data_IF_369917458427
#
_entry.id   IF_369917458427
#
_cell.length_a   1.000
_cell.length_b   1.000
_cell.length_c   1.000
_cell.angle_alpha   90.00
_cell.angle_beta   90.00
_cell.angle_gamma   90.00
#
_symmetry.space_group_name_H-M   'P 1'
#
loop_
_entity.id
_entity.type
_entity.pdbx_description
1 polymer ?
#
# COMPACT_ATOMS: atom_id res chain seq x y z
N UNK A 1 -26.59 -5.05 14.58
CA UNK A 1 -25.31 -5.70 14.96
C UNK A 1 -23.82 -5.03 14.91
N UNK A 2 -23.19 -4.96 15.95
CA UNK A 2 -21.77 -3.77 16.58
C UNK A 2 -20.78 -4.86 15.62
N UNK A 3 -19.61 -4.10 15.90
CA UNK A 3 -18.39 -4.82 16.04
C UNK A 3 -17.81 -5.40 16.59
N UNK A 4 -18.49 -5.50 18.29
CA UNK A 4 -18.00 -5.99 19.29
C UNK A 4 -18.96 -7.79 18.61
N UNK A 5 -20.17 -7.41 18.77
CA UNK A 5 -21.17 -8.86 18.65
C UNK A 5 -20.58 -9.71 17.85
N UNK A 6 -20.28 -9.54 16.60
CA UNK A 6 -19.59 -10.00 15.13
C UNK A 6 -18.29 -10.88 15.43
N UNK A 7 -17.61 -10.26 16.16
CA UNK A 7 -16.64 -11.14 17.11
C UNK A 7 -16.71 -11.90 18.13
N UNK A 8 -17.42 -11.62 18.98
CA UNK A 8 -17.43 -12.59 19.97
C UNK A 8 -18.66 -13.74 19.06
N UNK A 9 -19.37 -13.28 18.45
CA UNK A 9 -20.27 -14.74 17.83
C UNK A 9 -19.64 -15.47 16.95
N UNK A 10 -18.54 -14.70 16.20
CA UNK A 10 -18.18 -15.48 15.08
C UNK A 10 -16.92 -15.59 15.11
N UNK A 11 -16.40 -17.25 15.34
CA UNK A 11 -15.54 -17.49 16.00
C UNK A 11 -14.33 -17.30 14.97
N UNK A 12 -14.56 -17.59 13.76
CA UNK A 12 -13.58 -17.50 12.04
C UNK A 12 -13.39 -15.57 12.06
N UNK A 13 -14.70 -15.03 11.94
CA UNK A 13 -13.95 -13.87 11.92
C UNK A 13 -12.95 -13.02 12.94
N UNK A 14 -13.39 -13.66 14.45
CA UNK A 14 -12.29 -13.50 15.42
C UNK A 14 -10.91 -14.02 14.84
N UNK A 15 -10.90 -15.00 14.40
CA UNK A 15 -8.98 -15.63 13.89
C UNK A 15 -8.79 -14.63 13.33
N UNK A 16 -9.61 -14.59 12.15
CA UNK A 16 -8.75 -13.75 11.12
C UNK A 16 -8.28 -12.58 11.27
N UNK A 17 -9.47 -11.79 12.10
CA UNK A 17 -8.99 -10.31 12.46
C UNK A 17 -7.98 -10.53 13.14
N UNK A 18 -7.65 -11.38 13.99
CA UNK A 18 -6.82 -11.34 15.18
C UNK A 18 -5.07 -12.10 14.20
N UNK A 19 -5.65 -12.52 13.38
CA UNK A 19 -4.37 -13.34 12.30
C UNK A 19 -4.00 -11.53 11.68
N UNK A 20 -4.89 -10.86 11.31
CA UNK A 20 -4.67 -9.98 10.53
C UNK A 20 -3.65 -8.74 11.05
N UNK A 21 -4.29 -8.73 12.58
CA UNK A 21 -3.70 -7.46 13.24
C UNK A 21 -2.28 -7.74 13.55
N UNK A 22 -2.24 -8.92 14.07
CA UNK A 22 -0.57 -9.40 14.49
C UNK A 22 0.18 -9.30 13.61
N UNK A 23 -0.39 -9.85 12.20
CA UNK A 23 0.96 -10.13 11.21
C UNK A 23 1.18 -8.72 9.93
N UNK A 24 0.15 -7.83 10.46
CA UNK A 24 0.26 -6.38 10.25
C UNK A 24 1.06 -5.56 10.68
N UNK A 25 1.23 -5.55 12.36
CA UNK A 25 1.91 -5.33 13.08
C UNK A 25 3.62 -5.55 12.52
N UNK A 26 3.67 -6.90 12.27
CA UNK A 26 5.29 -7.36 12.31
C UNK A 26 5.61 -6.96 10.82
N UNK A 27 4.51 -6.97 9.66
CA UNK A 27 5.00 -6.52 8.47
C UNK A 27 5.80 -5.20 8.03
N UNK A 28 5.04 -4.18 9.01
CA UNK A 28 6.10 -2.80 9.27
C UNK A 28 7.24 -3.11 9.77
N UNK A 29 7.27 -3.34 10.76
CA UNK A 29 8.53 -3.87 11.46
C UNK A 29 9.78 -4.24 10.27
N UNK A 30 9.43 -5.58 9.87
CA UNK A 30 10.41 -5.69 8.74
C UNK A 30 10.24 -5.05 7.73
N UNK A 31 9.28 -4.49 7.02
CA UNK A 31 9.49 -3.38 5.71
C UNK A 31 10.58 -2.13 6.32
N UNK A 32 10.31 -1.73 7.17
CA UNK A 32 11.16 -0.41 8.37
C UNK A 32 12.70 -1.06 7.94
N UNK A 33 12.72 -2.46 8.74
CA UNK A 33 13.89 -3.20 8.81
C UNK A 33 14.45 -3.35 7.19
N UNK A 34 14.02 -3.50 6.11
CA UNK A 34 14.38 -3.67 4.97
C UNK A 34 15.06 -2.59 4.18
N UNK A 35 14.30 -1.04 4.74
CA UNK A 35 14.80 0.28 4.35
C UNK A 35 16.28 0.58 5.19
N UNK A 36 16.17 0.44 6.79
CA UNK A 36 16.98 0.69 7.32
C UNK A 36 18.52 -0.47 6.93
N UNK A 37 18.24 -1.51 6.55
CA UNK A 37 19.31 -2.57 6.46
C UNK A 37 20.17 -1.83 4.89
N UNK A 38 19.55 -1.20 3.99
CA UNK A 38 19.74 -0.74 2.90
C UNK A 38 20.63 0.34 3.07
N UNK A 39 20.16 1.39 4.00
CA UNK A 39 20.72 2.45 4.84
C UNK A 39 22.22 2.02 5.14
N UNK A 40 22.08 1.13 6.07
CA UNK A 40 23.38 0.65 7.29
C UNK A 40 24.08 -0.30 6.14
N UNK A 41 23.77 -0.78 5.32
CA UNK A 41 24.66 -1.51 3.75
C UNK A 41 25.44 -0.17 3.17
N UNK A 42 25.07 0.80 3.30
CA UNK A 42 25.73 1.74 2.37
C UNK A 42 25.28 1.68 0.56
N UNK A 43 23.74 1.69 0.78
CA UNK A 43 23.51 0.64 -0.59
C UNK A 43 23.30 1.61 -1.45
N UNK A 44 22.94 1.42 -3.02
CA UNK A 44 22.97 2.72 -3.90
C UNK A 44 21.88 2.95 -4.34
N UNK A 45 21.91 4.33 -4.57
CA UNK A 45 19.95 4.97 -4.87
C UNK A 45 19.05 3.82 -5.14
N UNK A 46 19.86 3.51 -6.35
CA UNK A 46 18.94 2.36 -7.28
C UNK A 46 18.20 1.02 -7.24
N UNK A 47 19.22 0.93 -5.61
CA UNK A 47 18.67 -0.31 -4.71
C UNK A 47 18.06 -0.50 -3.97
N UNK A 48 17.69 0.89 -3.23
CA UNK A 48 16.50 1.42 -2.49
C UNK A 48 15.52 1.87 -3.42
N UNK A 49 15.72 2.54 -4.47
CA UNK A 49 14.34 2.58 -5.37
C UNK A 49 13.74 0.84 -5.74
N UNK A 50 14.79 0.44 -6.26
CA UNK A 50 14.20 -0.82 -6.41
C UNK A 50 13.42 -1.50 -5.26
N UNK A 51 14.00 -1.96 -4.27
CA UNK A 51 13.10 -2.04 -3.06
C UNK A 51 12.18 -1.78 -2.29
N UNK A 52 11.67 -0.25 -2.92
CA UNK A 52 10.28 0.33 -3.01
C UNK A 52 9.49 0.19 -3.75
N UNK A 53 10.18 -0.48 -5.48
CA UNK A 53 9.49 -0.72 -6.54
C UNK A 53 8.84 -1.68 -6.02
N UNK A 54 9.26 -3.07 -5.64
CA UNK A 54 9.35 -4.03 -5.42
C UNK A 54 7.83 -4.40 -4.31
N UNK A 55 7.60 -2.96 -3.92
CA UNK A 55 6.51 -3.02 -2.46
C UNK A 55 5.18 -2.92 -3.64
N UNK A 56 5.10 -2.59 -5.06
CA UNK A 56 4.24 -2.74 -5.94
C UNK A 56 4.36 -3.46 -6.62
N UNK A 57 5.30 -3.95 -7.05
CA UNK A 57 5.15 -4.60 -8.94
C UNK A 57 4.91 -5.74 -9.14
N UNK A 58 4.77 -7.06 -7.99
CA UNK A 58 3.85 -7.94 -7.53
C UNK A 58 2.69 -7.90 -7.43
N UNK A 59 1.93 -6.76 -7.15
CA UNK A 59 0.35 -6.52 -6.93
C UNK A 59 -0.03 -5.85 -8.66
N UNK A 60 0.69 -5.49 -9.26
CA UNK A 60 1.03 -5.52 -10.57
C UNK A 60 0.88 -6.21 -11.39
N UNK A 61 1.35 -7.38 -11.49
CA UNK A 61 1.21 -8.51 -11.94
C UNK A 61 0.48 -9.57 -11.32
N UNK A 62 0.53 -9.85 -10.47
CA UNK A 62 -1.02 -10.89 -10.75
C UNK A 62 -2.02 -10.41 -9.90
N UNK A 63 -2.51 -9.16 -10.02
CA UNK A 63 -3.84 -8.41 -9.84
C UNK A 63 -4.71 -9.59 -11.08
N UNK A 64 -4.25 -9.84 -12.19
CA UNK A 64 -5.48 -10.68 -13.06
C UNK A 64 -4.92 -12.20 -12.43
N UNK A 65 -4.34 -13.03 -11.81
CA UNK A 65 -3.90 -14.30 -11.57
C UNK A 65 -4.15 -14.70 -10.12
N UNK A 66 -4.44 -13.30 -9.22
CA UNK A 66 -4.94 -14.16 -7.91
C UNK A 66 -6.25 -14.83 -8.03
N UNK A 67 -7.20 -14.43 -8.90
CA UNK A 67 -8.40 -15.05 -8.81
C UNK A 67 -8.49 -16.31 -9.18
N UNK A 68 -7.64 -17.20 -9.78
CA UNK A 68 -7.32 -18.26 -10.36
C UNK A 68 -6.66 -19.58 -9.08
N UNK A 69 -5.74 -18.48 -8.75
CA UNK A 69 -5.24 -19.22 -7.74
C UNK A 69 -5.89 -19.70 -5.93
N UNK A 70 -6.79 -18.10 -6.09
CA UNK A 70 -7.95 -18.96 -5.07
C UNK A 70 -8.86 -19.51 -5.66
N UNK A 71 -9.32 -19.41 -6.61
CA UNK A 71 -10.64 -20.26 -6.94
C UNK A 71 -10.38 -21.75 -7.46
N UNK A 72 -8.91 -22.31 -7.55
CA UNK A 72 -8.80 -23.70 -7.48
C UNK A 72 -8.40 -24.55 -6.14
N UNK A 73 -7.96 -23.61 -5.24
CA UNK A 73 -7.18 -23.93 -3.74
C UNK A 73 -8.32 -24.30 -2.85
N UNK A 74 -8.01 -25.20 -1.78
CA UNK A 74 -8.99 -24.79 -0.34
C UNK A 74 -8.51 -23.66 0.14
N UNK A 75 -9.14 -22.88 0.96
CA UNK A 75 -9.25 -21.39 1.43
C UNK A 75 -7.83 -21.95 2.55
N UNK A 76 -8.32 -22.35 3.43
CA UNK A 76 -7.77 -23.13 4.54
C UNK A 76 -6.25 -23.30 4.24
N UNK A 77 -5.64 -24.14 3.16
CA UNK A 77 -4.81 -24.93 2.95
C UNK A 77 -3.72 -23.38 2.00
N UNK A 78 -4.51 -23.12 1.25
CA UNK A 78 -4.32 -21.38 0.81
C UNK A 78 -3.33 -20.62 2.09
N UNK A 79 -4.11 -19.59 2.38
CA UNK A 79 -3.82 -19.39 3.44
C UNK A 79 -2.83 -19.70 4.70
N UNK A 80 -2.29 -21.17 4.68
CA UNK A 80 -1.73 -21.41 5.68
C UNK A 80 -0.08 -21.37 4.90
N UNK A 81 -0.54 -22.10 3.50
CA UNK A 81 0.66 -22.25 2.59
C UNK A 81 1.86 -20.65 2.67
N UNK A 82 0.70 -19.56 2.18
CA UNK A 82 0.89 -17.71 2.31
C UNK A 82 1.48 -17.35 3.08
N UNK A 83 0.87 -17.67 4.54
CA UNK A 83 1.78 -17.37 5.08
C UNK A 83 2.87 -18.08 5.82
N UNK A 84 3.07 -19.40 5.71
CA UNK A 84 4.52 -20.03 5.79
C UNK A 84 5.49 -19.66 4.96
N UNK A 85 5.43 -19.47 3.42
CA UNK A 85 5.88 -19.28 2.89
C UNK A 85 6.31 -17.68 3.19
N UNK A 86 6.02 -16.72 3.44
CA UNK A 86 6.26 -15.42 3.98
C UNK A 86 7.04 -15.41 5.64
N UNK A 87 6.50 -16.74 6.08
CA UNK A 87 7.66 -16.77 7.20
C UNK A 87 8.89 -17.10 6.96
N UNK A 88 9.23 -17.67 6.02
CA UNK A 88 10.40 -18.29 5.44
C UNK A 88 11.42 -17.47 4.69
N UNK A 89 10.63 -16.47 3.63
CA UNK A 89 10.96 -15.16 3.26
C UNK A 89 11.78 -14.35 4.05
N UNK A 90 11.00 -13.90 5.34
CA UNK A 90 11.12 -12.93 6.45
C UNK A 90 12.56 -13.62 6.99
N UNK A 91 12.19 -14.95 7.54
CA UNK A 91 13.35 -15.81 8.14
C UNK A 91 14.85 -15.56 7.43
N UNK A 92 14.53 -15.49 6.01
CA UNK A 92 15.87 -15.61 5.38
C UNK A 92 16.65 -14.00 4.84
N UNK A 93 15.77 -13.04 5.39
CA UNK A 93 16.10 -11.60 5.17
C UNK A 93 16.93 -11.22 6.66
N UNK A 94 16.95 -12.13 7.76
CA UNK A 94 18.56 -12.11 8.71
C UNK A 94 19.91 -12.60 7.73
N UNK A 95 19.95 -13.23 6.92
CA UNK A 95 21.90 -13.79 6.30
C UNK A 95 21.65 -12.62 5.01
N UNK A 96 21.18 -11.68 4.94
CA UNK A 96 21.28 -10.48 3.97
C UNK A 96 22.04 -10.00 4.62
N UNK A 97 23.44 -9.66 4.87
CA UNK A 97 24.31 -8.71 5.49
C UNK A 97 24.96 -8.09 4.80
N UNK A 98 25.35 -8.10 3.46
CA UNK A 98 26.28 -7.21 2.34
C UNK A 98 25.51 -7.16 1.10
N UNK A 99 26.29 -6.24 0.49
CA UNK A 99 26.02 -5.74 -0.72
C UNK A 99 25.92 -6.47 -1.84
N UNK A 100 26.71 -7.65 -1.92
CA UNK A 100 27.09 -8.88 -2.70
C UNK A 100 25.74 -9.35 -2.50
N UNK A 101 24.31 -9.75 -1.99
CA UNK A 101 23.35 -9.99 -1.46
C UNK A 101 22.56 -9.26 -1.87
N UNK A 102 22.26 -7.90 -2.24
CA UNK A 102 21.37 -7.37 -3.04
C UNK A 102 20.10 -8.03 -3.98
N UNK A 103 20.34 -9.32 -4.87
CA UNK A 103 20.00 -9.90 -5.70
C UNK A 103 18.78 -10.87 -4.81
N UNK A 104 19.57 -11.52 -3.32
CA UNK A 104 18.86 -12.31 -2.83
C UNK A 104 17.75 -11.69 -1.75
N UNK A 105 17.94 -10.13 -1.55
CA UNK A 105 17.06 -9.34 -0.56
C UNK A 105 15.68 -8.91 -1.75
N UNK A 106 16.49 -8.63 -2.75
CA UNK A 106 14.98 -8.19 -4.14
C UNK A 106 13.90 -9.54 -4.03
N UNK A 107 14.43 -10.95 -4.38
CA UNK A 107 13.84 -12.36 -4.54
C UNK A 107 12.52 -12.11 -3.71
N UNK A 108 13.50 -12.02 -1.79
CA UNK A 108 12.58 -12.09 -0.75
C UNK A 108 11.42 -11.14 -0.94
N UNK A 109 11.85 -9.83 -1.17
CA UNK A 109 11.09 -8.86 -1.11
C UNK A 109 9.57 -9.13 -1.67
N UNK A 110 9.80 -9.48 -3.17
CA UNK A 110 9.23 -9.93 -3.98
C UNK A 110 8.16 -11.27 -3.75
N UNK A 111 9.02 -12.23 -3.26
CA UNK A 111 8.00 -13.30 -2.97
C UNK A 111 7.09 -12.88 -2.28
N UNK A 112 7.38 -11.84 -0.78
CA UNK A 112 6.86 -11.39 -0.03
C UNK A 112 5.71 -10.88 -0.21
N UNK A 113 5.78 -10.00 -1.13
CA UNK A 113 4.43 -9.16 -1.61
C UNK A 113 4.07 -10.03 -2.47
N UNK A 114 4.07 -10.95 -3.79
CA UNK A 114 3.51 -11.88 -4.11
C UNK A 114 2.58 -12.75 -2.79
N UNK A 115 3.51 -13.16 -1.95
CA UNK A 115 2.70 -13.80 -1.20
C UNK A 115 1.47 -13.45 -0.57
N UNK A 116 1.86 -12.16 -0.41
CA UNK A 116 0.59 -10.96 1.01
C UNK A 116 -0.57 -10.54 -0.12
N UNK A 117 -0.07 -10.62 -1.61
CA UNK A 117 -1.19 -10.46 -2.36
C UNK A 117 -2.16 -11.55 -2.75
N UNK A 118 -2.19 -12.68 -2.92
CA UNK A 118 -2.75 -13.76 -3.15
C UNK A 118 -3.02 -13.93 -1.68
N UNK A 119 -2.28 -13.95 0.09
CA UNK A 119 -3.10 -14.38 0.97
C UNK A 119 -4.90 -13.49 1.32
N UNK A 120 -4.08 -11.99 0.77
CA UNK A 120 -5.64 -11.19 1.13
C UNK A 120 -6.61 -11.76 0.12
N UNK A 121 -6.31 -11.56 -0.91
CA UNK A 121 -7.22 -12.09 -2.14
C UNK A 121 -8.08 -13.10 -1.96
N UNK A 122 -7.25 -14.24 -1.20
CA UNK A 122 -7.92 -15.46 -0.42
C UNK A 122 -9.03 -15.25 0.55
N UNK A 123 -8.50 -14.34 1.55
CA UNK A 123 -9.02 -14.27 2.54
C UNK A 123 -10.55 -13.18 2.30
N UNK A 124 -10.26 -12.25 1.43
CA UNK A 124 -11.41 -11.33 1.13
C UNK A 124 -12.56 -12.61 0.32
N UNK A 125 -12.08 -13.81 -0.47
CA UNK A 125 -12.92 -14.36 -0.77
C UNK A 125 -13.66 -15.42 -0.13
N UNK A 126 -12.97 -15.75 1.15
CA UNK A 126 -13.72 -16.93 2.32
C UNK A 126 -14.20 -15.71 2.80
N UNK A 127 -14.39 -14.49 3.27
CA UNK A 127 -15.23 -13.80 4.30
C UNK A 127 -16.58 -13.88 3.19
N UNK A 128 -16.50 -13.58 1.75
CA UNK A 128 -17.72 -13.22 0.93
C UNK A 128 -18.75 -14.46 1.07
N UNK A 129 -17.66 -15.91 1.57
CA UNK A 129 -18.70 -17.25 1.35
C UNK A 129 -18.92 -17.48 2.51
N UNK A 130 -18.72 -17.05 3.76
CA UNK A 130 -18.75 -17.24 5.16
C UNK A 130 -19.84 -16.44 5.68
N UNK A 131 -19.94 -14.80 5.02
CA UNK A 131 -20.75 -14.08 6.33
C UNK A 131 -21.62 -13.82 5.73
N UNK A 132 -22.72 -13.06 5.70
CA UNK A 132 -24.17 -12.02 5.16
C UNK A 132 -23.24 -11.39 4.77
N UNK A 133 -24.19 -9.92 3.82
CA UNK A 133 -23.82 -8.57 3.04
C UNK A 133 -23.64 -7.90 4.48
N UNK A 134 -24.25 -8.12 5.34
CA UNK A 134 -24.38 -7.18 6.40
C UNK A 134 -23.00 -6.93 7.65
N UNK A 135 -22.68 -8.52 7.66
CA UNK A 135 -21.28 -9.02 8.18
C UNK A 135 -20.40 -8.72 7.46
N UNK A 136 -20.13 -8.81 6.61
CA UNK A 136 -19.25 -8.20 5.51
C UNK A 136 -18.95 -7.06 5.11
N UNK A 137 -19.82 -6.45 5.01
CA UNK A 137 -19.23 -5.17 5.34
C UNK A 137 -19.15 -4.31 7.13
N UNK A 138 -19.43 -4.77 7.91
CA UNK A 138 -18.60 -4.63 9.22
C UNK A 138 -17.46 -5.35 8.83
N UNK A 139 -17.35 -6.63 8.40
CA UNK A 139 -15.74 -6.98 8.24
C UNK A 139 -14.84 -6.34 7.73
N UNK A 140 -14.92 -5.84 6.56
CA UNK A 140 -14.09 -4.93 5.53
C UNK A 140 -13.99 -3.54 6.37
N UNK A 141 -15.14 -3.00 7.02
CA UNK A 141 -14.70 -1.35 7.70
C UNK A 141 -13.76 -2.21 9.12
N UNK A 142 -13.75 -3.36 9.74
CA UNK A 142 -12.73 -4.10 10.72
C UNK A 142 -11.19 -4.15 10.05
N UNK A 143 -11.35 -4.55 8.44
CA UNK A 143 -10.00 -5.16 8.05
C UNK A 143 -9.24 -3.34 7.71
N UNK A 144 -9.81 -2.32 6.97
CA UNK A 144 -9.69 -1.05 6.91
C UNK A 144 -9.24 0.26 8.64
N UNK A 145 -9.66 -0.53 9.47
CA UNK A 145 -9.42 -0.23 11.17
C UNK A 145 -8.03 -0.71 11.47
N UNK A 146 -7.85 -1.87 11.02
CA UNK A 146 -6.57 -2.86 11.97
C UNK A 146 -5.46 -2.45 10.72
N UNK A 147 -5.51 -2.27 9.57
CA UNK A 147 -4.71 -1.65 8.62
C UNK A 147 -4.25 -0.28 9.00
N UNK A 148 -5.26 0.55 9.16
CA UNK A 148 -4.72 2.08 9.45
C UNK A 148 -3.59 2.16 10.77
N UNK A 149 -4.57 1.06 11.89
CA UNK A 149 -3.81 0.97 12.95
C UNK A 149 -2.10 0.38 13.24
N UNK A 150 -2.32 -0.48 12.95
CA UNK A 150 -1.33 -1.67 12.06
C UNK A 150 0.12 -0.49 11.55
N UNK A 151 -0.60 0.41 10.07
CA UNK A 151 0.13 1.23 9.86
C UNK A 151 1.19 2.22 9.99
N UNK A 152 0.02 2.30 11.12
CA UNK A 152 0.65 4.01 11.74
C UNK A 152 1.40 3.65 13.11
N UNK A 153 0.85 2.42 13.84
CA UNK A 153 1.37 2.22 15.21
C UNK A 153 2.71 1.13 14.69
N UNK A 154 2.82 0.46 14.18
CA UNK A 154 4.11 -0.30 13.45
C UNK A 154 4.79 0.31 12.52
N UNK A 155 4.89 1.12 12.15
CA UNK A 155 5.98 2.01 11.21
C UNK A 155 6.20 2.78 12.99
N UNK A 156 5.72 3.88 13.46
CA UNK A 156 5.65 4.47 14.45
C UNK A 156 7.12 3.95 15.26
N UNK A 157 6.87 2.40 15.46
CA UNK A 157 7.02 1.93 16.75
C UNK A 157 8.45 1.22 16.00
N UNK A 158 8.54 0.67 14.60
CA UNK A 158 9.43 0.06 14.15
C UNK A 158 10.88 1.12 14.27
N UNK A 159 10.69 1.95 13.98
CA UNK A 159 12.30 3.09 14.14
C UNK A 159 12.82 3.14 15.22
N UNK A 160 12.09 3.06 16.30
CA UNK A 160 12.19 3.16 17.52
C UNK A 160 13.06 1.69 17.90
N UNK A 161 12.17 0.64 17.89
CA UNK A 161 12.47 -0.50 17.64
C UNK A 161 13.98 -0.92 17.25
N UNK A 162 14.19 -0.80 15.77
CA UNK A 162 15.60 -1.12 15.37
C UNK A 162 16.69 0.18 15.94
N UNK A 163 16.12 1.11 16.26
CA UNK A 163 17.27 1.69 16.47
C UNK A 163 18.36 1.17 18.08
N UNK A 164 17.25 0.57 18.96
CA UNK A 164 17.73 0.21 19.94
C UNK A 164 18.32 -1.74 19.87
N UNK A 165 17.66 -2.30 19.14
CA UNK A 165 17.71 -3.66 18.75
C UNK A 165 18.07 -4.37 17.45
N UNK A 166 18.77 -3.22 16.89
CA UNK A 166 19.01 -3.70 15.33
C UNK A 166 17.87 -4.22 14.30
N UNK A 167 18.41 -4.19 12.79
CA UNK A 167 17.42 -4.48 12.37
C UNK A 167 17.58 -6.13 12.07
N UNK A 168 18.39 -7.15 12.54
CA UNK A 168 17.82 -8.35 12.47
C UNK A 168 16.67 -8.63 13.38
N UNK A 169 16.70 -7.75 14.48
CA UNK A 169 15.86 -8.61 15.79
C UNK A 169 14.36 -8.06 15.26
N UNK A 170 14.11 -6.84 14.51
CA UNK A 170 12.71 -6.48 13.88
C UNK A 170 12.40 -7.26 12.71
N UNK A 171 13.39 -8.34 11.90
CA UNK A 171 13.16 -9.73 10.92
C UNK A 171 12.56 -10.52 12.29
N UNK A 172 13.09 -11.13 13.08
CA UNK A 172 12.99 -12.25 14.31
C UNK A 172 11.87 -11.69 14.96
N UNK A 173 11.18 -10.51 15.18
CA UNK A 173 9.81 -10.08 15.81
C UNK A 173 9.05 -10.27 14.68
N UNK A 174 9.14 -10.52 13.34
CA UNK A 174 8.05 -10.65 12.45
C UNK A 174 7.87 -12.38 12.60
N UNK A 175 9.05 -12.62 11.97
CA UNK A 175 8.91 -14.26 12.70
C UNK A 175 8.35 -14.84 13.82
N UNK A 176 7.70 -14.33 15.09
CA UNK A 176 7.25 -14.63 16.04
C UNK A 176 5.96 -14.36 15.84
N UNK A 177 5.88 -12.93 15.46
CA UNK A 177 3.78 -12.59 14.97
C UNK A 177 3.68 -13.27 13.82
N UNK A 178 4.20 -13.84 13.10
CA UNK A 178 3.62 -14.99 12.06
C UNK A 178 3.61 -16.03 12.78
N UNK A 179 4.51 -16.66 13.37
CA UNK A 179 3.76 -17.73 14.58
C UNK A 179 3.03 -17.64 15.26
N UNK A 180 3.08 -16.42 15.71
CA UNK A 180 1.53 -16.33 16.81
C UNK A 180 0.43 -16.51 15.37
N UNK A 181 0.88 -15.84 14.45
CA UNK A 181 -0.49 -15.60 13.42
C UNK A 181 -1.24 -17.32 12.96
N UNK A 182 0.05 -17.61 12.95
CA UNK A 182 -0.17 -19.52 12.25
C UNK A 182 -0.95 -20.09 13.43
N UNK A 183 -0.67 -20.21 14.62
CA UNK A 183 -0.90 -20.87 15.72
C UNK A 183 -2.59 -20.75 15.82
N UNK A 184 -2.88 -19.31 15.46
CA UNK A 184 -4.45 -19.01 15.80
C UNK A 184 -4.86 -19.38 13.97
N UNK A 185 -4.54 -19.12 13.12
CA UNK A 185 -5.08 -19.84 11.47
C UNK A 185 -5.05 -21.38 11.73
N UNK A 186 -4.59 -21.79 12.14
CA UNK A 186 -4.70 -23.02 12.42
C UNK A 186 -5.96 -24.05 12.69
N UNK A 187 -6.49 -22.95 14.13
CA UNK A 187 -7.86 -23.08 14.18
C UNK A 187 -8.87 -22.51 13.61
N UNK A 188 -8.60 -22.47 12.05
CA UNK A 188 -9.94 -22.08 11.24
C UNK A 188 -10.34 -22.54 10.84
N UNK A 189 -11.76 -22.91 10.90
CA UNK A 189 -12.41 -24.18 10.97
C UNK A 189 -13.30 -23.36 9.59
N UNK A 190 -13.06 -24.31 8.10
CA UNK A 190 -13.98 -23.69 6.75
C UNK A 190 -14.47 -24.82 6.47
N UNK A 191 -15.81 -24.45 6.08
CA UNK A 191 -17.08 -25.75 5.03
C UNK A 191 -16.26 -25.64 3.65
N UNK A 192 -16.51 -26.94 3.40
CA UNK A 192 -15.75 -27.25 1.91
C UNK A 192 -16.48 -26.52 0.50
N UNK A 193 -15.94 -25.53 -0.08
CA UNK A 193 -17.00 -24.78 -1.04
C UNK A 193 -16.73 -25.57 -1.85
N UNK A 194 -18.04 -26.02 -2.96
CA UNK A 194 -17.60 -26.70 -4.43
C UNK A 194 -17.21 -25.85 -5.17
N UNK A 195 -15.99 -26.22 -6.23
CA UNK A 195 -15.51 -25.42 -7.09
C UNK A 195 -16.43 -25.41 -8.44
N UNK A 196 -17.42 -24.36 -9.01
CA UNK A 196 -17.62 -24.03 -10.45
C UNK A 196 -17.15 -23.00 -10.91
N UNK A 197 -16.16 -23.81 -11.86
CA UNK A 197 -15.45 -23.37 -12.74
C UNK A 197 -16.18 -22.75 -13.83
N UNK A 198 -16.82 -21.58 -14.48
CA UNK A 198 -17.66 -21.06 -15.53
C UNK A 198 -16.99 -19.96 -16.81
N UNK A 199 -15.91 -19.79 -16.50
CA UNK A 199 -15.78 -18.66 -17.77
C UNK A 199 -14.23 -18.14 -18.00
N UNK A 200 -14.22 -18.51 -19.36
CA UNK A 200 -11.97 -18.15 -19.67
C UNK A 200 -11.84 -16.77 -19.01
N UNK A 201 -11.42 -16.98 -17.53
CA UNK A 201 -10.44 -16.18 -17.56
C UNK A 201 -9.78 -15.32 -18.47
N UNK A 202 -9.12 -15.36 -18.83
CA UNK A 202 -8.33 -14.50 -20.24
C UNK A 202 -9.08 -13.74 -20.93
N UNK A 203 -10.65 -14.18 -21.35
CA UNK A 203 -11.66 -13.04 -22.46
C UNK A 203 -12.25 -12.29 -21.26
N UNK A 204 -11.96 -12.45 -19.88
CA UNK A 204 -12.80 -11.36 -19.08
C UNK A 204 -12.10 -10.13 -19.45
N UNK A 205 -10.71 -10.62 -19.00
CA UNK A 205 -9.27 -9.76 -18.80
C UNK A 205 -9.76 -8.57 -20.37
N UNK A 206 -9.37 -9.51 -21.19
CA UNK A 206 -9.38 -8.63 -22.47
C UNK A 206 -10.46 -7.52 -22.53
N UNK A 207 -12.01 -8.02 -22.28
CA UNK A 207 -13.22 -7.36 -22.21
C UNK A 207 -13.26 -6.48 -21.93
N UNK A 208 -12.67 -6.86 -19.88
CA UNK A 208 -12.69 -5.26 -19.55
C UNK A 208 -11.66 -4.04 -19.86
N UNK A 209 -10.25 -4.48 -20.02
CA UNK A 209 -9.75 -3.74 -20.88
C UNK A 209 -9.95 -2.74 -21.99
N UNK A 210 -10.63 -3.68 -22.73
CA UNK A 210 -11.50 -2.74 -24.56
C UNK A 210 -12.41 -2.16 -23.84
N UNK A 211 -13.36 -2.33 -22.83
CA UNK A 211 -14.12 -0.90 -21.62
C UNK A 211 -13.96 -0.54 -21.61
N UNK A 212 -12.44 -0.44 -20.58
CA UNK A 212 -11.53 0.80 -20.09
C UNK A 212 -11.37 1.81 -21.51
N UNK A 213 -11.23 1.19 -22.14
CA UNK A 213 -10.07 2.17 -23.63
C UNK A 213 -11.32 2.85 -24.22
N UNK A 214 -12.75 2.49 -24.29
CA UNK A 214 -13.35 2.23 -25.12
C UNK A 214 -14.79 3.43 -24.59
N UNK A 215 -14.91 3.29 -22.98
CA UNK A 215 -15.16 4.33 -21.95
C UNK A 215 -14.29 5.67 -21.70
N UNK A 216 -14.77 6.86 -22.31
CA UNK A 216 -13.70 7.66 -21.72
C UNK A 216 -14.01 7.75 -20.97
N UNK A 217 -14.99 8.55 -20.37
CA UNK A 217 -15.01 8.84 -18.54
C UNK A 217 -14.40 8.15 -17.56
N UNK A 218 -14.11 6.42 -17.66
CA UNK A 218 -13.76 5.44 -16.72
C UNK A 218 -12.12 5.54 -17.16
N UNK A 219 -11.72 5.59 -18.67
CA UNK A 219 -10.53 6.05 -18.79
C UNK A 219 -9.75 7.30 -17.68
N UNK A 220 -9.79 8.31 -18.20
CA UNK A 220 -9.58 9.90 -17.91
C UNK A 220 -9.59 9.84 -16.26
N UNK A 221 -10.84 9.34 -15.52
CA UNK A 221 -11.06 8.97 -14.17
C UNK A 221 -9.99 7.76 -13.70
N UNK A 222 -9.63 6.88 -14.22
CA UNK A 222 -8.44 5.61 -13.88
C UNK A 222 -7.23 6.89 -13.91
N UNK A 223 -6.76 7.62 -14.79
CA UNK A 223 -5.52 7.83 -14.93
C UNK A 223 -5.66 9.29 -13.86
N UNK A 224 -6.88 9.69 -13.52
CA UNK A 224 -7.09 10.96 -12.31
C UNK A 224 -6.63 9.88 -11.19
N UNK A 225 -7.08 9.06 -11.04
CA UNK A 225 -6.26 8.17 -9.30
C UNK A 225 -5.53 7.93 -9.70
N UNK A 226 -4.45 7.17 -10.69
CA UNK A 226 -3.51 6.72 -10.68
C UNK A 226 -1.93 8.11 -9.98
N UNK A 227 -2.56 9.05 -10.34
CA UNK A 227 -1.75 10.37 -10.14
C UNK A 227 -1.58 10.42 -8.32
N UNK A 228 -2.84 9.77 -7.60
CA UNK A 228 -1.98 9.21 -6.19
C UNK A 228 -0.92 8.22 -6.03
N UNK A 229 -0.75 7.55 -6.76
CA UNK A 229 -0.13 6.56 -6.50
C UNK A 229 1.41 7.15 -6.70
N UNK A 230 1.33 8.76 -7.05
CA UNK A 230 2.43 9.34 -7.25
C UNK A 230 3.19 9.93 -5.79
N UNK A 231 2.15 9.19 -4.79
CA UNK A 231 2.62 9.84 -3.55
C UNK A 231 3.22 8.77 -2.61
N UNK A 232 3.81 7.05 -3.97
CA UNK A 232 4.73 6.33 -3.25
C UNK A 232 6.47 7.04 -2.85
N UNK A 233 6.23 7.55 -1.41
CA UNK A 233 7.30 8.49 -1.00
C UNK A 233 8.45 7.58 -0.69
N UNK A 234 8.10 6.35 -0.57
CA UNK A 234 9.51 5.59 0.23
C UNK A 234 10.92 5.60 -0.11
N UNK A 235 11.14 5.60 -1.42
CA UNK A 235 12.75 6.11 -1.77
C UNK A 235 12.73 7.21 -1.22
N UNK A 236 11.99 8.24 -1.58
CA UNK A 236 12.65 9.93 -1.16
C UNK A 236 12.51 9.65 0.13
N UNK A 237 11.52 9.68 1.16
CA UNK A 237 11.83 9.49 2.47
C UNK A 237 13.39 8.80 3.07
N UNK A 238 13.91 7.73 2.72
CA UNK A 238 14.87 6.76 2.54
C UNK A 238 16.18 7.73 2.34
N UNK A 239 16.17 8.50 1.28
CA UNK A 239 16.98 9.40 0.53
C UNK A 239 17.23 10.44 1.71
N UNK A 240 16.04 10.65 2.39
CA UNK A 240 16.39 12.30 3.35
C UNK A 240 16.56 11.59 4.65
N UNK A 241 16.40 10.20 4.92
CA UNK A 241 17.14 9.86 5.82
C UNK A 241 18.99 9.56 6.06
N UNK A 242 19.37 8.95 4.50
CA UNK A 242 20.55 8.74 3.80
C UNK A 242 21.24 10.13 4.23
N UNK A 243 20.86 11.34 3.50
CA UNK A 243 21.50 12.77 3.14
C UNK A 243 21.41 13.48 3.57
N UNK A 244 19.85 13.45 4.18
CA UNK A 244 19.70 15.42 4.35
C UNK A 244 19.59 15.46 6.29
N UNK A 245 19.43 14.02 6.72
CA UNK A 245 18.92 14.12 8.28
C UNK A 245 20.23 13.24 9.03
N UNK A 246 21.22 12.82 8.13
CA UNK A 246 22.09 11.63 9.10
C UNK A 246 22.60 12.12 9.80
N UNK A 247 22.84 13.19 9.92
CA UNK A 247 23.51 13.97 11.53
C UNK A 247 22.30 14.12 12.52
N UNK A 248 21.16 14.08 12.09
CA UNK A 248 19.67 14.30 13.59
C UNK A 248 19.67 13.35 14.31
N UNK A 249 19.38 11.95 13.52
CA UNK A 249 18.87 10.62 14.16
C UNK A 249 19.71 9.46 13.49
N UNK A 250 19.85 8.59 13.73
CA UNK A 250 19.52 7.22 13.05
C UNK A 250 18.06 7.25 11.99
N UNK A 251 18.81 6.05 10.90
CA UNK A 251 18.72 6.08 9.52
C UNK A 251 16.65 5.69 9.80
N UNK A 252 16.63 4.72 10.47
CA UNK A 252 15.53 3.83 11.35
C UNK A 252 14.62 4.83 12.02
N UNK A 253 15.51 5.77 13.05
CA UNK A 253 14.14 6.51 13.51
C UNK A 253 13.50 8.01 12.95
N UNK A 254 14.51 8.12 11.64
CA UNK A 254 13.61 8.87 10.41
C UNK A 254 13.09 8.78 9.70
N UNK A 255 13.13 7.54 9.11
CA UNK A 255 12.13 7.21 8.55
C UNK A 255 10.99 6.59 9.29
N UNK A 256 11.47 5.72 10.62
CA UNK A 256 10.26 5.67 11.19
C UNK A 256 8.92 6.83 11.64
N UNK A 257 9.64 8.06 11.71
CA UNK A 257 9.09 9.48 12.34
C UNK A 257 8.42 10.17 11.47
N UNK A 258 8.99 10.17 9.96
CA UNK A 258 8.39 10.61 8.70
C UNK A 258 7.39 9.96 8.41
N UNK A 259 7.28 8.30 8.52
CA UNK A 259 6.32 7.98 8.18
C UNK A 259 4.86 8.01 8.78
N UNK A 260 5.36 8.01 10.19
CA UNK A 260 4.39 8.09 10.92
C UNK A 260 3.31 9.38 11.06
N UNK A 261 3.97 10.57 11.04
CA UNK A 261 3.39 11.87 10.52
C UNK A 261 2.58 12.01 9.32
N UNK A 262 3.38 11.28 8.52
CA UNK A 262 2.54 10.67 7.21
C UNK A 262 1.51 9.63 7.39
N UNK A 263 1.30 9.00 8.29
CA UNK A 263 0.46 7.97 8.30
C UNK A 263 -1.27 9.02 9.24
N UNK A 264 -0.91 9.79 9.99
CA UNK A 264 -1.58 10.55 10.77
C UNK A 264 -2.36 11.79 9.84
N UNK A 265 -1.26 12.01 8.86
CA UNK A 265 -2.38 12.89 8.14
C UNK A 265 -3.19 11.95 7.09
N UNK A 266 -2.86 10.95 6.87
CA UNK A 266 -3.59 10.22 6.12
C UNK A 266 -5.13 9.63 6.51
N UNK A 267 -4.87 9.87 8.00
CA UNK A 267 -6.22 9.34 8.65
C UNK A 267 -7.19 10.78 9.23
N UNK A 268 -6.39 11.72 8.99
CA UNK A 268 -7.19 12.79 9.64
C UNK A 268 -7.58 13.30 8.63
N UNK A 269 -6.96 13.69 7.29
CA UNK A 269 -7.22 13.97 6.21
C UNK A 269 -8.73 13.80 5.87
N UNK A 270 -9.30 12.42 5.63
CA UNK A 270 -10.46 12.23 5.06
C UNK A 270 -11.63 12.43 5.99
N UNK A 271 -11.74 12.16 6.97
CA UNK A 271 -12.36 12.59 8.37
C UNK A 271 -12.70 14.53 8.42
N UNK A 272 -11.96 14.92 7.55
CA UNK A 272 -11.75 16.35 7.74
C UNK A 272 -12.83 16.51 6.16
N UNK A 273 -11.83 16.16 4.65
CA UNK A 273 -12.39 16.47 3.76
C UNK A 273 -13.63 15.89 3.13
N UNK A 274 -14.11 14.66 3.55
CA UNK A 274 -14.87 14.17 3.27
C UNK A 274 -16.35 14.57 2.95
N UNK A 275 -16.65 15.25 4.05
CA UNK A 275 -17.89 16.85 3.69
C UNK A 275 -17.86 17.30 2.51
N UNK A 276 -16.59 17.79 2.28
CA UNK A 276 -16.53 19.19 1.71
C UNK A 276 -16.24 18.68 0.03
N UNK A 277 -15.99 17.63 -0.74
CA UNK A 277 -15.56 17.04 -1.25
C UNK A 277 -16.40 16.60 -2.32
N UNK A 278 -16.32 17.24 -3.51
CA UNK A 278 -17.41 16.67 -5.01
C UNK A 278 -16.46 17.34 -6.08
N UNK A 279 -17.59 16.62 -7.08
CA UNK A 279 -16.71 16.98 -8.49
C UNK A 279 -16.88 18.28 -8.59
N UNK A 280 -16.95 19.17 -8.11
CA UNK A 280 -17.21 20.90 -8.38
C UNK A 280 -15.87 21.93 -7.70
N UNK A 281 -15.34 20.69 -6.24
CA UNK A 281 -14.11 20.92 -5.58
C UNK A 281 -13.46 20.36 -5.45
N UNK A 282 -12.99 19.35 -6.55
CA UNK A 282 -11.91 18.20 -6.85
C UNK A 282 -10.85 18.83 -7.17
N UNK A 283 -10.99 20.03 -8.31
CA UNK A 283 -9.85 21.01 -8.64
C UNK A 283 -8.94 21.47 -7.19
N UNK A 284 -9.43 21.78 -6.19
CA UNK A 284 -9.03 22.78 -5.05
C UNK A 284 -8.38 21.60 -4.08
N UNK A 285 -8.86 20.20 -4.27
CA UNK A 285 -8.36 19.09 -3.78
C UNK A 285 -6.75 18.35 -4.04
N UNK A 286 -7.47 18.02 -5.26
CA UNK A 286 -5.99 17.97 -6.48
C UNK A 286 -4.55 19.06 -6.14
N UNK A 287 -5.56 20.57 -6.18
CA UNK A 287 -4.14 21.83 -5.93
C UNK A 287 -3.79 22.01 -4.64
N UNK A 288 -4.53 21.60 -3.32
CA UNK A 288 -4.37 21.02 -2.10
C UNK A 288 -3.29 20.58 -2.11
N UNK A 289 -3.25 19.00 -2.19
CA UNK A 289 -2.62 18.47 -2.63
C UNK A 289 -0.98 18.41 -2.75
N UNK A 290 -1.17 19.19 -4.35
CA UNK A 290 0.19 19.76 -4.88
C UNK A 290 0.94 20.89 -4.22
N UNK A 291 0.10 21.72 -3.94
CA UNK A 291 0.53 22.69 -2.85
C UNK A 291 1.08 21.93 -1.22
N UNK A 292 0.67 20.85 -0.66
CA UNK A 292 1.14 20.52 0.22
C UNK A 292 2.13 19.85 0.09
N UNK A 293 2.58 19.15 -0.97
CA UNK A 293 3.55 18.37 -1.72
C UNK A 293 4.76 19.29 -1.86
N UNK A 294 4.68 20.63 -2.40
CA UNK A 294 5.02 21.69 -2.13
C UNK A 294 5.90 22.50 -1.16
N UNK A 295 4.90 22.29 -0.05
CA UNK A 295 4.99 22.66 0.98
C UNK A 295 6.11 22.05 1.80
N UNK A 296 6.06 20.81 1.95
CA UNK A 296 7.03 19.42 2.32
C UNK A 296 8.24 19.69 1.14
N UNK A 297 8.14 19.74 0.31
CA UNK A 297 9.35 20.47 -0.64
C UNK A 297 10.56 21.37 0.08
N UNK A 298 9.55 22.38 0.64
CA UNK A 298 10.08 23.92 1.41
C UNK A 298 10.68 24.12 2.26
N UNK A 299 9.85 22.65 2.89
CA UNK A 299 10.12 22.46 4.64
C UNK A 299 11.49 21.27 4.88
N UNK A 300 11.12 20.20 4.32
CA UNK A 300 12.25 19.26 4.62
C UNK A 300 13.84 19.74 4.40
N UNK A 301 13.93 20.61 4.48
CA UNK A 301 15.27 21.28 4.91
C UNK A 301 15.96 21.12 6.10
N UNK A 302 15.34 20.91 6.94
CA UNK A 302 15.13 20.74 8.34
C UNK A 302 14.19 19.82 9.07
N UNK A 303 14.76 18.47 9.87
CA UNK A 303 13.77 17.61 9.93
C UNK A 303 12.66 17.91 10.74
N UNK A 304 12.55 18.87 12.07
CA UNK A 304 11.21 19.32 12.27
C UNK A 304 10.14 20.09 11.71
N UNK A 305 10.49 20.74 11.31
CA UNK A 305 9.62 21.60 9.66
C UNK A 305 9.24 20.91 9.10
N UNK A 306 9.94 19.83 8.25
CA UNK A 306 9.19 18.61 7.71
C UNK A 306 8.47 17.83 7.81
N UNK A 307 7.92 17.86 9.66
CA UNK A 307 6.66 17.37 9.68
C UNK A 307 5.91 18.21 8.84
N UNK A 308 5.41 19.68 9.35
CA UNK A 308 4.53 20.36 8.96
C UNK A 308 4.54 19.96 7.13
N UNK A 309 5.58 20.55 6.80
CA UNK A 309 4.69 19.77 5.18
C UNK A 309 4.58 18.48 4.91
N UNK A 310 4.78 17.57 5.62
CA UNK A 310 4.29 15.89 5.45
C UNK A 310 3.00 15.98 6.21
N UNK A 311 2.46 16.74 6.94
CA UNK A 311 1.22 17.03 7.25
C UNK A 311 0.35 17.23 6.19
N UNK A 312 0.52 18.38 5.19
CA UNK A 312 0.29 19.07 3.90
C UNK A 312 0.53 17.94 3.08
N UNK A 313 1.28 17.21 2.61
CA UNK A 313 1.69 16.01 1.58
C UNK A 313 0.90 14.86 1.83
N UNK A 314 0.19 15.13 3.14
CA UNK A 314 -0.73 13.86 3.15
C UNK A 314 -1.82 13.60 3.50
N UNK A 315 -2.81 15.03 3.90
CA UNK A 315 -3.71 15.42 4.09
C UNK A 315 -4.79 15.37 2.97
N UNK A 316 -4.36 15.73 1.48
CA UNK A 316 -5.42 15.15 0.67
C UNK A 316 -5.73 13.80 0.21
N UNK A 317 -4.53 13.29 0.21
CA UNK A 317 -4.49 12.26 -0.91
C UNK A 317 -5.41 11.10 -0.04
N UNK A 318 -5.67 10.93 0.78
CA UNK A 318 -6.76 9.37 1.48
C UNK A 318 -7.90 9.98 0.63
N UNK A 319 -8.13 11.54 0.64
CA UNK A 319 -9.62 11.86 0.13
C UNK A 319 -9.92 11.52 -1.01
N UNK A 320 -9.09 11.82 -1.76
CA UNK A 320 -8.45 12.15 -3.43
C UNK A 320 -8.52 10.45 -3.29
N UNK A 321 -8.25 9.88 -3.07
CA UNK A 321 -8.49 8.50 -3.45
C UNK A 321 -9.84 7.70 -3.40
N UNK A 322 -10.27 7.91 -2.14
CA UNK A 322 -11.62 7.34 -1.74
C UNK A 322 -12.57 8.22 -2.72
N UNK A 323 -12.72 9.15 -2.92
CA UNK A 323 -13.10 9.98 -3.76
C UNK A 323 -13.10 9.68 -5.44
N UNK A 324 -12.39 9.52 -5.73
CA UNK A 324 -12.17 9.46 -7.32
C UNK A 324 -11.92 7.69 -7.76
N UNK A 325 -11.77 7.03 -6.58
CA UNK A 325 -12.11 5.32 -6.88
C UNK A 325 -14.01 5.33 -6.68
N UNK A 326 -14.72 5.59 -5.63
CA UNK A 326 -15.83 5.81 -5.66
C UNK A 326 -16.23 6.22 -6.91
N UNK A 327 -16.29 7.43 -7.80
CA UNK A 327 -16.40 8.18 -8.90
C UNK A 327 -16.18 6.76 -10.14
N UNK A 328 -15.16 5.89 -10.08
CA UNK A 328 -15.28 5.18 -11.13
C UNK A 328 -15.87 4.36 -10.93
N UNK A 329 -15.74 3.60 -10.07
CA UNK A 329 -17.02 2.34 -9.22
C UNK A 329 -18.67 3.37 -9.65
N UNK A 330 -19.21 4.57 -9.42
CA UNK A 330 -20.22 4.74 -9.71
C UNK A 330 -20.57 4.52 -11.74
N UNK A 331 -19.34 5.17 -12.35
CA UNK A 331 -19.36 5.42 -13.66
C UNK A 331 -19.11 4.07 -14.63
N UNK A 332 -19.02 3.14 -13.88
CA UNK A 332 -19.24 1.51 -14.38
C UNK A 332 -20.11 1.00 -14.22
N UNK A 333 -20.24 0.24 -15.79
CA UNK A 333 -21.56 -0.56 -15.74
C UNK A 333 -21.22 -2.03 -14.96
N UNK A 334 -22.31 -2.39 -14.24
CA UNK A 334 -22.44 -3.50 -13.26
C UNK A 334 -21.31 -4.67 -14.20
N UNK A 335 -22.13 -4.85 -15.25
CA UNK A 335 -20.85 -6.27 -15.52
C UNK A 335 -19.49 -5.68 -15.40
N UNK A 336 -18.89 -4.35 -15.55
CA UNK A 336 -18.00 -4.78 -15.67
C UNK A 336 -17.20 -4.47 -14.51
N UNK A 337 -17.96 -3.88 -13.60
CA UNK A 337 -17.57 -3.39 -12.37
C UNK A 337 -16.38 -3.47 -11.26
N UNK A 338 -15.80 -5.07 -11.43
CA UNK A 338 -15.27 -5.78 -11.43
C UNK A 338 -13.84 -5.59 -11.76
N UNK A 339 -13.64 -5.56 -13.31
CA UNK A 339 -12.60 -5.33 -13.65
C UNK A 339 -11.84 -4.28 -13.83
N UNK A 340 -12.96 -3.26 -13.64
CA UNK A 340 -12.88 -1.71 -14.00
C UNK A 340 -11.74 -1.89 -12.47
N UNK A 341 -12.16 -2.05 -11.53
CA UNK A 341 -11.60 -1.77 -10.33
C UNK A 341 -9.68 -2.48 -10.32
N UNK A 342 -10.15 -3.74 -10.77
CA UNK A 342 -8.73 -4.40 -11.10
C UNK A 342 -7.91 -3.72 -11.89
N UNK A 343 -8.13 -2.82 -12.46
CA UNK A 343 -7.46 -1.87 -13.52
C UNK A 343 -6.86 -0.76 -12.86
N UNK A 344 -7.90 -0.43 -12.14
CA UNK A 344 -8.00 0.89 -11.61
C UNK A 344 -6.64 0.82 -10.47
N UNK A 345 -6.60 -0.63 -9.63
CA UNK A 345 -5.54 -0.81 -9.27
C UNK A 345 -4.05 -1.05 -9.13
N UNK A 346 -4.08 -1.50 -10.18
CA UNK A 346 -3.36 -1.61 -11.41
C UNK A 346 -1.98 -1.14 -12.02
N UNK A 347 -3.25 -0.04 -12.40
CA UNK A 347 -2.34 1.15 -13.33
C UNK A 347 -2.05 2.50 -11.79
N UNK A 348 -2.61 2.41 -10.74
CA UNK A 348 -2.20 3.27 -9.45
C UNK A 348 -1.11 2.20 -9.04
N UNK A 349 -1.09 0.88 -9.15
CA UNK A 349 0.52 0.70 -8.25
C UNK A 349 1.45 0.60 -9.73
N UNK A 350 1.03 0.62 -10.76
CA UNK A 350 2.27 0.58 -11.27
C UNK A 350 2.78 2.32 -11.54
N UNK A 351 2.20 3.47 -11.41
CA UNK A 351 2.51 4.83 -11.06
C UNK A 351 3.10 4.41 -9.81
N UNK A 352 2.97 4.49 -8.38
CA UNK A 352 3.40 4.08 -7.40
C UNK A 352 4.91 3.15 -7.76
N UNK A 353 5.10 2.00 -8.72
CA UNK A 353 6.23 1.45 -9.02
C UNK A 353 7.03 2.38 -9.99
N UNK A 354 6.90 3.37 -11.18
CA UNK A 354 7.58 3.92 -11.53
C UNK A 354 8.03 5.42 -10.98
N UNK A 355 7.15 5.89 -9.66
CA UNK A 355 7.93 6.89 -8.99
C UNK A 355 9.01 6.84 -8.20
N UNK A 356 9.13 5.28 -7.55
CA UNK A 356 9.58 5.17 -6.84
C UNK A 356 10.73 4.15 -7.31
N UNK A 357 11.07 4.04 -8.47
CA UNK A 357 12.15 3.97 -9.44
C UNK A 357 12.78 5.24 -9.91
N UNK A 358 11.75 6.34 -10.21
CA UNK A 358 11.98 7.53 -10.77
C UNK A 358 13.00 8.25 -9.86
N UNK A 359 12.74 8.76 -8.48
CA UNK A 359 12.68 9.57 -7.53
C UNK A 359 14.39 9.07 -7.43
N UNK A 360 14.64 7.67 -7.28
CA UNK A 360 16.07 7.61 -6.97
C UNK A 360 16.70 7.85 -8.62
N UNK A 361 16.34 7.90 -9.53
CA UNK A 361 17.24 7.91 -10.80
C UNK A 361 17.34 9.43 -11.19
N UNK A 362 16.21 10.22 -10.36
CA UNK A 362 16.46 11.92 -10.59
C UNK A 362 17.83 12.39 -10.14
N UNK A 363 17.78 11.56 -8.67
CA UNK A 363 18.45 12.26 -7.64
C UNK A 363 19.78 11.27 -7.90
N UNK A 364 20.14 10.40 -8.53
CA UNK A 364 21.60 9.98 -9.57
C UNK A 364 22.46 10.88 -10.04
N UNK A 365 21.15 11.14 -11.11
CA UNK A 365 21.54 12.41 -11.92
C UNK A 365 21.73 13.55 -11.39
N UNK A 366 21.64 14.00 -10.19
CA UNK A 366 22.34 15.03 -9.62
C UNK A 366 21.06 16.09 -9.41
N UNK A 367 20.05 15.98 -9.33
CA UNK A 367 18.83 16.85 -8.41
C UNK A 367 18.37 16.71 -7.25
N UNK A 368 18.47 17.51 -6.87
CA UNK A 368 18.45 17.87 -5.16
C UNK A 368 17.16 17.09 -4.64
N UNK A 369 16.97 16.37 -3.72
CA UNK A 369 15.29 16.01 -3.08
C UNK A 369 14.32 17.09 -2.42
N UNK A 370 14.83 18.64 -2.64
CA UNK A 370 14.16 19.76 -2.47
C UNK A 370 13.12 19.71 -4.27
N UNK A 371 14.12 19.61 -5.23
CA UNK A 371 13.42 19.49 -7.12
C UNK A 371 12.58 18.35 -7.05
N UNK A 372 13.33 17.33 -6.29
CA UNK A 372 12.30 16.18 -6.57
C UNK A 372 10.90 15.99 -6.14
N UNK A 373 11.09 16.41 -4.96
CA UNK A 373 9.36 16.56 -4.08
C UNK A 373 8.86 18.19 -4.91
N UNK A 374 9.45 18.82 -4.76
CA UNK A 374 8.91 20.28 -5.74
C UNK A 374 8.17 19.29 -7.31
N UNK A 375 8.85 18.87 -8.12
CA UNK A 375 8.60 18.38 -9.45
C UNK A 375 7.06 17.33 -9.15
N UNK A 376 6.72 16.47 -7.70
CA UNK A 376 5.68 15.75 -7.35
C UNK A 376 4.64 16.67 -7.18
N UNK A 377 4.57 17.45 -6.69
CA UNK A 377 3.81 18.65 -6.23
C UNK A 377 3.32 19.16 -7.50
N UNK A 378 3.99 19.57 -8.42
CA UNK A 378 3.92 20.29 -9.46
C UNK A 378 2.76 19.17 -10.75
N UNK A 379 3.25 17.74 -10.99
CA UNK A 379 2.17 17.05 -11.42
C UNK A 379 1.07 16.91 -10.89
N UNK A 380 0.97 17.21 -9.22
CA UNK A 380 -0.55 17.37 -8.76
C UNK A 380 -1.03 18.35 -9.02
N UNK A 381 -0.50 19.09 -9.34
CA UNK A 381 -1.02 21.38 -9.93
C UNK A 381 -1.29 20.49 -11.57
N UNK A 382 -0.09 19.91 -12.08
CA UNK A 382 -1.31 19.53 -13.51
C UNK A 382 -2.57 18.22 -13.44
N UNK A 383 -2.24 17.83 -12.74
CA UNK A 383 -3.27 16.37 -12.21
C UNK A 383 -5.21 17.46 -12.12
N UNK A 384 -4.80 18.65 -11.77
CA UNK A 384 -5.88 19.49 -11.42
C UNK A 384 -6.21 20.40 -12.52
N UNK A 385 -5.53 20.84 -12.98
CA UNK A 385 -6.02 21.11 -14.25
C UNK A 385 -6.28 20.45 -15.29
N UNK A 386 -5.40 19.24 -15.16
CA UNK A 386 -6.27 18.14 -16.15
C UNK A 386 -7.79 17.68 -15.51
N UNK A 387 -7.96 17.57 -14.36
CA UNK A 387 -9.57 17.26 -13.53
C UNK A 387 -10.80 18.64 -14.10
N UNK A 388 -10.09 20.01 -14.67
CA UNK A 388 -10.65 21.18 -14.84
C UNK A 388 -11.06 21.14 -16.63
N UNK A 389 -9.94 20.38 -17.23
CA UNK A 389 -10.19 20.11 -18.78
C UNK A 389 -11.20 19.07 -18.88
N UNK A 390 -10.98 17.87 -18.09
CA UNK A 390 -11.96 16.40 -18.51
C UNK A 390 -13.50 17.19 -17.63
N UNK A 391 -13.22 17.51 -16.88
CA UNK A 391 -14.81 17.86 -16.32
C UNK A 391 -15.41 18.76 -16.94
N UNK A 392 -15.47 19.65 -17.32
CA UNK A 392 -15.60 20.62 -18.95
C UNK A 392 -15.80 20.19 -20.15
N UNK A 393 -15.17 19.42 -20.50
CA UNK A 393 -15.30 18.53 -21.84
C UNK A 393 -16.53 17.39 -21.67
N UNK A 394 -16.41 15.82 -20.43
CA UNK A 394 -17.54 14.97 -20.71
C UNK A 394 -17.99 15.08 -19.44
N UNK A 395 -18.01 16.09 -18.41
CA UNK A 395 -19.02 15.65 -17.40
C UNK A 395 -19.75 17.18 -17.61
#
# INVERSE_FOLDING_TARGET
MNYIELLKNNKNIRILASVQFIVYCGAWFSQTGVFTLLVELNAPTWATATSAMLAFLPGVLLAPINGVIVEKNKPKKLLLSMISIELISIFCLIFVTSLSMLWLLFILIFIRLCVASIYFQAEMSLLAKILTPQELKLANEMHSVIWAISYTAGMASAGIFIYFLGVKTAFLFDCMLILIGISFLVRLSIPDFHHKTQSRFFTMIKEGFFYILNNKIIFHLILLHAFIGLTAYETLVTLLAQHQYKEVLSAALVIGFLNAVRACSLAIGPMVLSKFINNKNLFYMYLGQGLGIILWALTQFNFYISFLGLIGAGFFTSALWAYTYTMIQKNADKEYHGRVIAYTDMIYLSFSAIISMLMGFLFEIGLSLKLITGLLGMIFIFAAFYWKWFYKKYL
#
